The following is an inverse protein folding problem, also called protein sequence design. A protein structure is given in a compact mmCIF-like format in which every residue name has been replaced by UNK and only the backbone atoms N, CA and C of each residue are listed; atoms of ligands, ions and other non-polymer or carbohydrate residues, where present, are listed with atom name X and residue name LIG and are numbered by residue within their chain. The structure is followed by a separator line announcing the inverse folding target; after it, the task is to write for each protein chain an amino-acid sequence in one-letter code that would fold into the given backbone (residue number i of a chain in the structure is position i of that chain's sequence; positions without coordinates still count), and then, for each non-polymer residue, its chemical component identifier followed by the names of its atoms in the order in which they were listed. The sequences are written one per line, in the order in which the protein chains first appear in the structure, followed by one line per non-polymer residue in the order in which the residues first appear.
data_IF_158762132508
#
_entry.id   IF_158762132508
#
_cell.length_a   1.000
_cell.length_b   1.000
_cell.length_c   1.000
_cell.angle_alpha   90.00
_cell.angle_beta   90.00
_cell.angle_gamma   90.00
#
_symmetry.space_group_name_H-M   'P 1'
#
loop_
_entity.id
_entity.type
_entity.pdbx_description
1 polymer ?
#
# COMPACT_ATOMS: atom_id res chain seq x y z
N UNK A 1 0.37 -25.32 -15.55
CA UNK A 1 -0.32 -25.12 -14.44
C UNK A 1 -1.46 -26.07 -14.19
N UNK A 2 -0.93 -26.88 -13.86
CA UNK A 2 -1.98 -28.36 -13.37
C UNK A 2 -2.35 -27.65 -11.85
N UNK A 3 -3.49 -27.95 -11.78
CA UNK A 3 -4.48 -27.72 -10.52
C UNK A 3 -4.34 -26.32 -9.90
N UNK A 4 -5.51 -25.62 -10.67
CA UNK A 4 -5.93 -24.83 -9.64
C UNK A 4 -5.37 -24.23 -9.23
N UNK A 5 -4.91 -23.11 -9.74
CA UNK A 5 -4.86 -21.34 -8.39
C UNK A 5 -6.19 -21.13 -8.36
N UNK A 6 -6.38 -21.00 -6.69
CA UNK A 6 -7.91 -20.47 -6.36
C UNK A 6 -7.65 -19.25 -6.65
N UNK A 7 -8.67 -18.38 -7.84
CA UNK A 7 -8.47 -16.95 -7.77
C UNK A 7 -9.50 -16.87 -6.95
N UNK A 8 -9.53 -15.38 -6.21
CA UNK A 8 -10.10 -14.86 -4.75
C UNK A 8 -11.13 -13.48 -5.33
N UNK A 9 -12.38 -13.44 -4.79
CA UNK A 9 -12.80 -12.57 -4.86
C UNK A 9 -12.46 -11.21 -4.55
N UNK A 10 -11.55 -11.49 -2.97
CA UNK A 10 -11.15 -9.99 -2.59
C UNK A 10 -9.74 -10.26 -1.91
N UNK A 11 -8.79 -9.08 -2.70
CA UNK A 11 -7.38 -9.24 -1.61
C UNK A 11 -7.29 -8.12 -0.96
N UNK A 12 -6.55 -8.08 0.06
CA UNK A 12 -6.84 -7.06 1.07
C UNK A 12 -5.46 -6.66 1.93
N UNK A 13 -5.18 -6.09 1.64
CA UNK A 13 -3.39 -5.10 2.19
C UNK A 13 -3.83 -4.26 3.01
N UNK A 14 -3.28 -4.10 4.24
CA UNK A 14 -3.42 -3.46 5.15
C UNK A 14 -2.23 -2.55 6.09
N UNK A 15 -2.14 -1.40 5.49
CA UNK A 15 -0.63 -1.02 6.41
C UNK A 15 0.44 -1.72 5.89
N UNK A 16 1.11 -2.25 4.74
CA UNK A 16 2.03 -3.17 4.19
C UNK A 16 2.72 -2.44 3.11
N UNK A 17 2.12 -2.14 1.70
CA UNK A 17 2.23 -1.69 0.69
C UNK A 17 3.74 -0.71 1.13
N UNK A 18 3.68 0.09 1.72
CA UNK A 18 5.01 1.21 2.35
C UNK A 18 5.99 0.55 2.21
N UNK A 19 5.85 -0.84 3.13
CA UNK A 19 7.31 -1.61 3.00
C UNK A 19 7.89 -2.51 2.27
N UNK A 20 6.88 -2.72 1.49
CA UNK A 20 7.34 -3.71 -0.07
C UNK A 20 8.55 -2.79 -1.08
N UNK A 21 9.39 -3.45 -0.81
CA UNK A 21 10.46 -3.40 -1.39
C UNK A 21 10.71 -3.36 -3.21
N UNK A 22 9.89 -4.18 -3.35
CA UNK A 22 9.50 -4.53 -5.38
C UNK A 22 7.56 -4.33 -5.32
N UNK A 23 7.37 -3.57 -4.76
CA UNK A 23 5.96 -3.45 -5.01
C UNK A 23 5.31 -3.46 -6.46
N UNK A 24 5.36 -3.18 -7.52
CA UNK A 24 5.03 -3.14 -8.56
C UNK A 24 4.77 -4.84 -8.63
N UNK A 25 5.57 -5.76 -8.73
CA UNK A 25 5.73 -7.22 -8.76
C UNK A 25 4.64 -7.63 -7.73
N UNK A 26 4.57 -7.08 -6.37
CA UNK A 26 3.19 -7.53 -5.64
C UNK A 26 2.06 -7.66 -6.59
N UNK A 27 1.70 -6.11 -6.71
CA UNK A 27 0.92 -6.04 -7.25
C UNK A 27 0.26 -6.66 -8.38
N UNK A 28 1.49 -6.52 -9.47
CA UNK A 28 1.28 -7.77 -10.46
C UNK A 28 0.68 -9.11 -10.36
N UNK A 29 1.21 -9.74 -9.16
CA UNK A 29 0.75 -10.87 -8.80
C UNK A 29 -0.49 -11.08 -7.92
N UNK A 30 -1.04 -10.04 -7.30
CA UNK A 30 -2.31 -9.83 -6.85
C UNK A 30 -3.31 -9.47 -8.14
N UNK A 31 -3.01 -9.41 -9.05
CA UNK A 31 -3.66 -8.86 -10.88
C UNK A 31 -4.31 -10.55 -10.87
N UNK A 32 -2.91 -11.29 -10.92
CA UNK A 32 -3.16 -12.61 -11.81
C UNK A 32 -4.29 -13.28 -10.23
N UNK A 33 -4.45 -13.35 -9.15
CA UNK A 33 -4.56 -14.41 -8.64
C UNK A 33 -6.05 -13.24 -7.92
N UNK A 34 -6.27 -12.54 -8.36
CA UNK A 34 -7.77 -12.09 -8.11
C UNK A 34 -8.92 -12.90 -9.41
N UNK A 35 -10.19 -13.02 -8.70
CA UNK A 35 -11.31 -13.18 -10.21
C UNK A 35 -11.30 -11.64 -11.25
N UNK A 36 -12.22 -12.16 -12.40
CA UNK A 36 -11.96 -10.35 -13.29
C UNK A 36 -13.06 -9.89 -12.72
N UNK A 37 -14.11 -10.21 -11.98
CA UNK A 37 -14.75 -8.95 -11.07
C UNK A 37 -14.27 -8.58 -9.18
N UNK A 38 -12.95 -9.70 -9.39
CA UNK A 38 -12.33 -9.25 -8.05
C UNK A 38 -11.86 -7.86 -7.28
N UNK A 39 -11.62 -7.32 -6.52
CA UNK A 39 -11.02 -6.15 -5.72
C UNK A 39 -9.67 -6.76 -4.87
N UNK A 40 -9.04 -5.68 -5.12
CA UNK A 40 -7.95 -5.57 -4.26
C UNK A 40 -8.08 -4.09 -3.62
N UNK A 41 -8.23 -4.30 -2.31
CA UNK A 41 -8.21 -3.06 -1.46
C UNK A 41 -7.16 -3.10 -0.38
N UNK A 42 -6.74 -1.95 -0.32
CA UNK A 42 -5.56 -1.47 0.46
C UNK A 42 -6.05 -0.27 1.41
N UNK A 43 -5.26 -0.18 2.19
CA UNK A 43 -5.30 1.15 3.48
C UNK A 43 -3.77 1.48 3.66
N UNK A 44 -3.70 2.36 3.24
CA UNK A 44 -2.43 3.40 3.60
C UNK A 44 -2.35 4.20 4.18
N UNK A 45 -1.37 3.96 5.91
CA UNK A 45 -1.61 4.90 6.39
C UNK A 45 -1.13 6.21 5.57
N UNK A 46 -2.25 7.46 5.85
CA UNK A 46 -1.66 8.31 5.08
C UNK A 46 -0.82 9.10 5.65
N UNK A 47 0.45 9.53 5.28
CA UNK A 47 0.79 10.67 5.32
C UNK A 47 0.51 12.16 5.89
N UNK A 48 -0.80 11.80 6.65
CA UNK A 48 -1.40 12.97 7.26
C UNK A 48 -0.74 13.23 8.27
N UNK A 49 0.26 13.66 8.35
CA UNK A 49 1.27 14.35 9.02
C UNK A 49 1.44 14.99 10.43
N UNK A 50 0.24 15.57 10.49
CA UNK A 50 0.00 16.52 11.71
C UNK A 50 -0.67 15.56 13.35
N UNK A 51 -1.91 14.90 12.89
CA UNK A 51 -2.06 13.99 13.49
C UNK A 51 -0.96 12.32 13.73
N UNK A 52 -0.32 11.73 13.06
CA UNK A 52 0.29 10.94 13.02
C UNK A 52 1.44 11.18 13.87
N UNK A 53 2.43 12.60 13.60
CA UNK A 53 3.48 13.49 14.68
C UNK A 53 3.15 13.50 15.52
N UNK A 54 2.09 14.05 15.94
CA UNK A 54 1.41 14.71 17.06
C UNK A 54 1.27 13.23 18.11
N UNK A 55 0.66 12.06 17.21
CA UNK A 55 0.01 10.94 18.07
C UNK A 55 1.27 10.07 18.29
N UNK A 56 2.37 9.85 17.85
CA UNK A 56 3.80 9.06 17.99
C UNK A 56 4.55 9.89 18.75
N UNK A 57 4.42 11.51 18.28
CA UNK A 57 5.70 12.27 19.25
C UNK A 57 5.22 12.09 20.82
N UNK A 58 3.74 12.05 20.82
CA UNK A 58 3.10 12.26 22.30
C UNK A 58 3.41 11.26 22.99
N UNK A 59 3.88 9.59 22.32
CA UNK A 59 3.78 8.46 23.12
C UNK A 59 4.83 8.21 22.60
N UNK A 60 4.94 7.22 21.49
CA UNK A 60 6.26 5.94 21.28
C UNK A 60 7.32 7.01 20.66
N UNK A 61 7.25 7.96 20.14
CA UNK A 61 8.29 8.82 19.75
C UNK A 61 8.97 9.16 20.72
N UNK A 62 8.51 10.00 21.67
CA UNK A 62 9.68 10.41 23.30
C UNK A 62 9.77 9.27 23.92
N UNK A 63 9.04 8.10 24.11
CA UNK A 63 9.67 7.16 24.69
C UNK A 63 10.64 6.73 23.67
N UNK A 64 10.84 6.29 22.95
CA UNK A 64 11.51 5.30 22.41
C UNK A 64 13.05 6.76 21.96
N UNK A 65 12.78 7.98 22.00
CA UNK A 65 13.85 9.13 21.43
C UNK A 65 14.85 9.05 22.99
N UNK A 66 13.76 8.86 24.29
CA UNK A 66 14.57 9.19 25.55
C UNK A 66 15.33 7.78 25.68
N UNK A 67 15.26 6.61 25.12
CA UNK A 67 15.40 5.17 25.90
C UNK A 67 16.60 4.83 25.16
N UNK A 68 16.26 5.39 23.95
CA UNK A 68 17.54 5.00 22.57
C UNK A 68 18.53 6.09 22.64
N UNK A 69 17.98 7.16 22.53
CA UNK A 69 18.71 8.01 22.31
C UNK A 69 18.58 8.53 20.79
N UNK A 70 17.91 7.94 19.39
CA UNK A 70 17.65 7.89 18.34
C UNK A 70 16.73 8.63 17.85
N UNK A 71 16.90 9.05 16.42
CA UNK A 71 15.89 10.10 15.80
C UNK A 71 14.79 9.10 15.29
N UNK A 72 13.90 8.62 16.12
CA UNK A 72 12.43 8.26 15.54
C UNK A 72 12.11 8.26 14.00
N UNK A 73 11.95 9.86 13.78
CA UNK A 73 11.31 10.17 12.05
C UNK A 73 12.84 9.79 11.08
N UNK A 74 13.93 9.97 11.48
CA UNK A 74 14.85 9.01 10.93
C UNK A 74 14.30 7.38 10.51
N UNK A 75 14.75 7.18 11.31
CA UNK A 75 14.62 5.04 11.39
C UNK A 75 12.95 4.98 10.42
N UNK A 76 12.11 6.39 10.71
CA UNK A 76 10.44 5.84 9.94
C UNK A 76 10.70 5.81 8.62
N UNK A 77 11.33 6.95 7.86
CA UNK A 77 11.85 7.56 6.96
C UNK A 77 12.38 6.19 6.10
N UNK A 78 13.39 4.92 6.85
CA UNK A 78 14.10 4.20 6.12
C UNK A 78 13.54 3.21 6.51
N UNK A 79 12.41 3.05 6.80
CA UNK A 79 11.22 2.06 7.07
C UNK A 79 10.33 2.05 5.95
N UNK A 80 9.84 2.74 5.79
CA UNK A 80 8.86 3.42 4.42
C UNK A 80 9.59 3.63 2.87
N UNK A 81 9.51 2.39 2.09
CA UNK A 81 10.24 2.04 1.14
C UNK A 81 9.56 3.00 -0.08
N UNK A 82 7.73 2.74 0.51
CA UNK A 82 6.83 4.33 -0.57
C UNK A 82 5.92 4.42 -0.44
N UNK A 83 6.01 5.50 -0.73
CA UNK A 83 4.73 6.60 -0.79
C UNK A 83 3.71 6.60 -1.41
N UNK A 84 3.08 7.10 -0.72
CA UNK A 84 1.10 6.78 -1.23
C UNK A 84 1.31 7.47 -2.83
N UNK A 85 1.63 8.21 -2.80
CA UNK A 85 1.79 8.81 -4.31
C UNK A 85 2.27 7.35 -5.25
N UNK A 86 3.20 6.98 -4.82
CA UNK A 86 3.91 6.09 -5.96
C UNK A 86 3.37 4.83 -5.75
N UNK A 87 2.27 4.44 -4.60
CA UNK A 87 1.41 2.86 -4.32
C UNK A 87 0.14 3.66 -4.86
N UNK A 88 -0.37 4.69 -5.47
CA UNK A 88 -1.19 4.83 -6.15
C UNK A 88 -0.81 4.40 -7.77
N UNK A 89 -0.23 5.25 -8.08
CA UNK A 89 0.32 4.71 -9.31
C UNK A 89 0.86 3.94 -9.95
N UNK A 90 1.58 2.99 -8.75
CA UNK A 90 1.40 1.46 -9.31
C UNK A 90 0.09 1.17 -9.55
N UNK A 91 -0.97 1.11 -8.53
CA UNK A 91 -2.42 0.67 -8.81
C UNK A 91 -2.90 0.93 -9.82
N UNK A 92 -2.98 1.62 -10.50
CA UNK A 92 -3.60 2.95 -11.54
C UNK A 92 -2.98 1.82 -12.80
N UNK A 93 -1.65 1.78 -12.60
CA UNK A 93 -1.14 0.96 -13.76
C UNK A 93 -1.63 -0.43 -13.66
N UNK A 94 -1.77 -0.89 -12.95
CA UNK A 94 -2.37 -2.54 -13.12
C UNK A 94 -3.78 -2.67 -13.17
N UNK A 95 -4.48 -1.92 -12.41
CA UNK A 95 -6.17 -1.89 -12.18
C UNK A 95 -6.61 -0.56 -12.98
N UNK A 96 -7.78 -1.20 -14.06
CA UNK A 96 -8.16 0.33 -14.71
C UNK A 96 -8.98 0.99 -13.81
N UNK A 97 -9.76 1.12 -12.98
CA UNK A 97 -10.64 1.42 -11.65
C UNK A 97 -9.52 1.26 -10.48
N UNK A 98 -9.30 2.59 -10.22
CA UNK A 98 -8.97 2.74 -8.79
C UNK A 98 -9.54 3.91 -8.10
N UNK A 99 -10.08 3.32 -6.83
CA UNK A 99 -10.72 4.23 -6.53
C UNK A 99 -10.22 4.94 -4.88
N UNK A 100 -9.70 6.13 -4.44
CA UNK A 100 -9.36 6.58 -3.19
C UNK A 100 -10.69 7.23 -2.26
N UNK A 101 -10.62 6.80 -1.36
CA UNK A 101 -11.41 7.34 -0.43
C UNK A 101 -10.58 7.56 1.40
N UNK A 102 -10.59 8.57 1.71
CA UNK A 102 -9.94 9.31 2.93
C UNK A 102 -10.77 8.65 4.05
N UNK A 103 -9.93 8.39 5.05
CA UNK A 103 -10.58 8.40 6.61
C UNK A 103 -10.55 9.11 7.46
N UNK A 104 -11.15 10.31 7.99
CA UNK A 104 -10.63 11.49 8.30
C UNK A 104 -10.92 12.59 7.39
N UNK A 105 -10.86 13.73 8.05
CA UNK A 105 -11.68 14.98 7.71
C UNK A 105 -11.05 15.80 6.22
N UNK A 106 -9.51 15.68 5.95
CA UNK A 106 -8.98 15.97 4.92
C UNK A 106 -7.87 14.73 4.55
N UNK A 107 -6.45 15.59 3.81
CA UNK A 107 -5.55 14.89 3.44
C UNK A 107 -4.38 15.29 4.47
N UNK A 108 -4.50 16.12 5.35
CA UNK A 108 -3.68 16.46 6.20
C UNK A 108 -4.08 15.57 7.55
N UNK A 109 -5.96 15.48 7.88
CA UNK A 109 -6.14 15.21 8.79
C UNK A 109 -6.76 13.73 8.75
N UNK A 110 -6.21 13.01 7.98
CA UNK A 110 -6.89 11.43 7.49
C UNK A 110 -5.56 10.86 8.45
N UNK A 111 -6.01 9.45 8.67
CA UNK A 111 -4.93 8.51 8.93
C UNK A 111 -4.84 7.67 8.38
N UNK A 112 -5.98 7.22 7.44
CA UNK A 112 -5.90 6.18 6.30
C UNK A 112 -6.31 6.58 5.31
N UNK A 113 -5.42 6.30 4.39
CA UNK A 113 -6.18 6.07 2.83
C UNK A 113 -6.50 5.09 2.11
N UNK A 114 -7.58 4.95 1.80
CA UNK A 114 -8.36 3.44 1.57
C UNK A 114 -8.53 3.05 -0.37
N UNK A 115 -8.01 2.53 -0.82
CA UNK A 115 -7.58 2.30 -2.04
C UNK A 115 -9.13 1.02 -2.58
N UNK A 116 -9.68 0.99 -3.42
CA UNK A 116 -10.28 -0.06 -4.08
C UNK A 116 -9.99 0.05 -5.46
N UNK A 117 -9.19 -1.15 -5.77
CA UNK A 117 -8.64 -1.48 -7.42
C UNK A 117 -9.82 -2.60 -7.85
N UNK A 118 -10.27 -2.38 -8.88
CA UNK A 118 -11.25 -2.91 -9.53
C UNK A 118 -10.62 -3.11 -11.56
N UNK A 119 -10.79 -4.20 -11.92
CA UNK A 119 -10.57 -4.28 -13.34
C UNK A 119 -9.15 -4.56 -13.67
N UNK A 120 -8.57 -5.42 -12.68
CA UNK A 120 -7.04 -5.77 -13.06
C UNK A 120 -7.05 -6.43 -14.52
N UNK A 121 -5.86 -5.13 -14.95
CA UNK A 121 -5.15 -5.89 -16.33
C UNK A 121 -4.70 -6.98 -16.28
N UNK A 122 -4.66 -7.96 -16.37
CA UNK A 122 -4.21 -9.59 -16.03
C UNK A 122 -3.18 -9.58 -17.09
N UNK A 123 -3.09 -9.26 -18.37
CA UNK A 123 -2.27 -9.32 -19.23
C UNK A 123 -1.41 -8.31 -19.19
N UNK A 124 -1.37 -7.32 -18.92
CA UNK A 124 -0.35 -6.28 -18.30
C UNK A 124 0.50 -6.77 -17.40
N UNK A 125 -0.40 -7.29 -16.31
CA UNK A 125 0.72 -8.05 -15.28
C UNK A 125 1.62 -9.33 -15.46
N UNK A 126 0.81 -9.68 -16.65
CA UNK A 126 1.52 -11.20 -16.98
C UNK A 126 2.66 -10.83 -17.77
N UNK A 127 2.58 -10.09 -18.66
CA UNK A 127 4.20 -8.90 -19.48
C UNK A 127 4.86 -8.63 -18.49
N UNK A 128 4.42 -7.85 -17.37
CA UNK A 128 5.04 -7.12 -16.66
C UNK A 128 6.28 -8.85 -16.18
N UNK A 129 5.73 -9.32 -15.86
CA UNK A 129 6.48 -10.09 -14.90
C UNK A 129 7.46 -11.13 -15.78
N UNK A 130 7.04 -11.09 -17.11
CA UNK A 130 8.08 -11.76 -17.80
C UNK A 130 8.91 -11.03 -18.15
N UNK A 131 8.91 -9.70 -18.40
CA UNK A 131 10.05 -9.35 -18.64
C UNK A 131 11.41 -9.11 -17.31
N UNK A 132 10.38 -9.42 -15.92
CA UNK A 132 11.20 -9.60 -15.30
C UNK A 132 12.07 -10.37 -14.93
N UNK A 133 11.86 -11.70 -15.70
CA UNK A 133 12.56 -13.16 -15.14
C UNK A 133 14.67 -13.14 -15.81
#
# INVERSE_FOLDING_TARGET
MGGGEHLYDRIISCAVLEHILDLPHLVARACLLLKDDGVFSASIPSQGRFLWTLGYKATTGLEFALKYKLNYDTIMNYEHCNNQKEIIEICRYFFKNVKKSLFGISDELSLYTHLSCKNADKQRALEFLKDKK
#
